data_IF_087370870111
#
_entry.id   IF_087370870111
#
_cell.length_a   1.000
_cell.length_b   1.000
_cell.length_c   1.000
_cell.angle_alpha   90.00
_cell.angle_beta   90.00
_cell.angle_gamma   90.00
#
_symmetry.space_group_name_H-M   'P 1'
#
loop_
_entity.id
_entity.type
_entity.pdbx_description
1 polymer ?
#
# COMPACT_ATOMS: atom_id res chain seq x y z
N UNK A 1 119.00 41.61 -5.97
CA UNK A 1 117.77 41.36 -6.25
C UNK A 1 117.08 40.37 -6.54
N UNK A 2 117.33 39.59 -8.58
CA UNK A 2 117.68 39.11 -8.99
C UNK A 2 117.00 37.59 -8.26
N UNK A 3 117.67 37.33 -7.59
CA UNK A 3 117.30 35.57 -7.19
C UNK A 3 116.47 35.95 -6.06
N UNK A 4 115.98 37.06 -5.05
CA UNK A 4 115.05 37.24 -4.03
C UNK A 4 113.44 37.32 -5.02
N UNK A 5 113.55 38.09 -6.60
CA UNK A 5 112.04 38.39 -7.05
C UNK A 5 111.97 36.47 -8.03
N UNK A 6 112.98 35.58 -8.13
CA UNK A 6 112.68 34.56 -8.43
C UNK A 6 111.85 33.65 -7.56
N UNK A 7 112.31 33.96 -6.53
CA UNK A 7 111.82 33.20 -4.69
C UNK A 7 110.38 33.73 -4.89
N UNK A 8 110.16 35.26 -4.87
CA UNK A 8 108.65 35.52 -4.88
C UNK A 8 108.11 35.23 -5.79
N UNK A 9 108.20 34.82 -7.30
CA UNK A 9 107.42 34.42 -8.21
C UNK A 9 107.00 32.48 -8.08
N UNK A 10 107.59 32.08 -7.82
CA UNK A 10 107.91 30.79 -7.17
C UNK A 10 106.68 30.34 -6.08
N UNK A 11 107.00 31.33 -4.59
CA UNK A 11 106.15 31.06 -3.94
C UNK A 11 104.69 31.63 -4.08
N UNK A 12 104.07 32.41 -4.56
CA UNK A 12 103.02 33.10 -5.41
C UNK A 12 102.80 31.80 -6.43
N UNK A 13 103.57 31.47 -7.29
CA UNK A 13 102.98 30.33 -8.29
C UNK A 13 102.64 28.76 -7.25
N UNK A 14 103.23 28.69 -5.87
CA UNK A 14 102.88 27.57 -5.20
C UNK A 14 101.91 27.75 -4.51
N UNK A 15 101.28 28.89 -4.13
CA UNK A 15 100.29 29.38 -3.22
C UNK A 15 98.91 29.54 -4.32
N UNK A 16 99.21 30.03 -5.52
CA UNK A 16 98.18 29.64 -6.73
C UNK A 16 97.42 27.92 -6.66
N UNK A 17 98.38 27.14 -6.73
CA UNK A 17 98.26 25.76 -6.99
C UNK A 17 98.00 25.45 -6.04
N UNK A 18 98.14 25.34 -4.39
CA UNK A 18 97.67 25.67 -3.37
C UNK A 18 96.49 25.50 -3.23
N UNK A 19 95.74 26.71 -4.17
CA UNK A 19 94.53 27.27 -3.96
C UNK A 19 93.13 26.54 -4.44
N UNK A 20 93.98 26.54 -5.76
CA UNK A 20 93.54 25.45 -7.01
C UNK A 20 93.06 23.95 -6.53
N UNK A 21 94.10 23.66 -5.63
CA UNK A 21 93.76 22.09 -4.75
C UNK A 21 92.96 22.30 -3.83
N UNK A 22 92.70 23.00 -3.09
CA UNK A 22 91.85 23.33 -2.04
C UNK A 22 90.12 23.28 -2.77
N UNK A 23 90.27 24.38 -3.54
CA UNK A 23 88.99 24.60 -4.33
C UNK A 23 88.08 23.32 -5.15
N UNK A 24 89.40 22.63 -6.00
CA UNK A 24 89.02 20.91 -6.34
C UNK A 24 88.65 20.41 -5.32
N UNK A 25 89.17 20.24 -3.82
CA UNK A 25 88.78 19.28 -3.07
C UNK A 25 87.71 19.88 -2.03
N UNK A 26 87.67 21.23 -2.32
CA UNK A 26 85.74 21.34 -2.11
C UNK A 26 84.54 21.36 -2.85
N UNK A 27 85.12 21.45 -4.28
CA UNK A 27 84.27 20.92 -5.49
C UNK A 27 83.65 19.69 -5.40
N UNK A 28 84.82 18.62 -5.09
CA UNK A 28 84.71 17.08 -4.82
C UNK A 28 83.63 17.18 -3.36
N UNK A 29 84.13 17.85 -2.72
CA UNK A 29 83.04 17.45 -1.28
C UNK A 29 81.79 17.97 -1.14
N UNK A 30 81.51 18.93 -2.04
CA UNK A 30 80.19 19.68 -2.55
C UNK A 30 79.53 18.55 -3.09
N UNK A 31 79.96 18.12 -4.41
CA UNK A 31 79.44 17.03 -5.17
C UNK A 31 78.98 15.84 -4.13
N UNK A 32 79.74 15.30 -3.52
CA UNK A 32 79.68 13.79 -2.67
C UNK A 32 78.46 14.03 -2.15
N UNK A 33 78.42 15.50 -0.95
CA UNK A 33 77.35 15.90 -0.67
C UNK A 33 75.80 15.95 -1.03
N UNK A 34 75.64 16.80 -2.43
CA UNK A 34 74.63 16.54 -3.23
C UNK A 34 74.58 15.18 -3.36
N UNK A 35 75.47 14.11 -3.62
CA UNK A 35 75.05 12.76 -4.56
C UNK A 35 74.66 12.18 -3.24
N UNK A 36 74.57 12.65 -1.92
CA UNK A 36 74.68 11.39 -0.44
C UNK A 36 72.63 12.32 -0.41
N UNK A 37 72.45 13.72 -0.41
CA UNK A 37 71.26 14.02 -0.15
C UNK A 37 70.44 14.09 -1.59
N UNK A 38 70.86 13.62 -2.79
CA UNK A 38 69.80 12.82 -3.75
C UNK A 38 69.32 11.50 -3.42
N UNK A 39 70.35 10.64 -2.97
CA UNK A 39 69.98 9.92 -2.29
C UNK A 39 68.99 9.30 -1.10
N UNK A 40 69.19 10.41 -0.17
CA UNK A 40 68.22 10.41 0.98
C UNK A 40 67.10 10.76 0.60
N UNK A 41 67.03 11.61 -0.43
CA UNK A 41 65.49 12.50 -0.83
C UNK A 41 64.89 11.04 -2.21
N UNK A 42 65.24 10.43 -2.75
CA UNK A 42 65.06 9.29 -4.06
C UNK A 42 64.39 7.97 -2.52
N UNK A 43 65.47 8.17 -1.56
CA UNK A 43 64.99 6.90 -0.80
C UNK A 43 63.70 7.36 0.18
N UNK A 44 63.65 8.42 0.67
CA UNK A 44 62.23 8.98 1.09
C UNK A 44 61.12 9.36 0.16
N UNK A 45 61.03 9.53 -1.32
CA UNK A 45 60.27 9.63 -2.02
C UNK A 45 59.87 8.27 -2.40
N UNK A 46 60.85 7.43 -2.32
CA UNK A 46 60.17 5.20 -2.59
C UNK A 46 59.47 5.32 -1.54
N UNK A 47 59.50 5.64 -0.18
CA UNK A 47 59.18 5.50 1.58
C UNK A 47 57.69 5.69 1.05
N UNK A 48 57.57 6.77 0.70
CA UNK A 48 56.24 7.72 0.41
C UNK A 48 55.37 7.32 -0.63
N UNK A 49 55.99 6.97 -1.66
CA UNK A 49 55.22 5.96 -2.67
C UNK A 49 54.91 4.63 -2.11
N UNK A 50 55.76 3.76 -1.47
CA UNK A 50 55.13 2.64 -0.75
C UNK A 50 54.44 2.34 0.52
N UNK A 51 54.55 3.87 1.57
CA UNK A 51 53.34 4.25 1.84
C UNK A 51 51.61 4.62 1.71
N UNK A 52 52.24 5.25 0.34
CA UNK A 52 50.36 6.01 -0.27
C UNK A 52 50.40 4.54 -1.27
N UNK A 53 50.68 3.80 -1.56
CA UNK A 53 50.42 2.24 -2.22
C UNK A 53 49.93 1.64 -0.80
N UNK A 54 50.05 1.35 0.40
CA UNK A 54 49.05 0.70 1.25
C UNK A 54 48.13 1.36 1.66
N UNK A 55 48.08 2.60 1.60
CA UNK A 55 47.03 3.60 2.35
C UNK A 55 45.76 3.48 1.11
N UNK A 56 46.00 3.03 0.15
CA UNK A 56 45.09 2.89 -0.94
C UNK A 56 44.47 1.55 -1.03
N UNK A 57 45.56 0.68 -1.17
CA UNK A 57 45.31 -0.72 -0.51
C UNK A 57 44.18 -1.19 0.24
N UNK A 58 44.57 -0.40 1.43
CA UNK A 58 43.64 -0.50 2.76
C UNK A 58 42.26 0.80 2.63
N UNK A 59 42.22 1.61 1.82
CA UNK A 59 40.99 2.11 1.47
C UNK A 59 40.17 1.12 0.05
N UNK A 60 40.78 0.45 -0.62
CA UNK A 60 40.37 -0.41 -1.19
C UNK A 60 39.16 -2.07 -0.56
N UNK A 61 40.23 -2.26 0.15
CA UNK A 61 40.08 -3.03 1.55
C UNK A 61 38.66 -2.58 2.08
N UNK A 62 38.66 -1.75 3.03
CA UNK A 62 37.51 -1.24 3.23
C UNK A 62 36.18 -0.86 2.48
N UNK A 63 36.53 -0.55 1.56
CA UNK A 63 35.12 -0.14 0.19
C UNK A 63 34.75 -1.56 0.19
N UNK A 64 35.30 -2.66 -0.02
CA UNK A 64 34.79 -3.84 -0.26
C UNK A 64 34.48 -4.62 0.71
N UNK A 65 35.21 -3.97 1.70
CA UNK A 65 34.36 -4.88 3.36
C UNK A 65 32.86 -4.13 3.58
N UNK A 66 32.78 -2.76 3.23
CA UNK A 66 31.93 -1.65 3.62
C UNK A 66 30.47 -2.54 2.24
N UNK A 67 31.08 -2.73 1.04
CA UNK A 67 30.24 -3.40 0.35
C UNK A 67 29.60 -4.31 0.48
N UNK A 68 30.50 -5.64 1.24
CA UNK A 68 29.67 -6.90 1.83
C UNK A 68 29.33 -6.49 2.66
N UNK A 69 29.08 -5.81 3.46
CA UNK A 69 28.38 -5.57 4.69
C UNK A 69 26.79 -4.84 3.98
N UNK A 70 26.90 -3.70 3.47
CA UNK A 70 25.80 -3.80 2.52
C UNK A 70 24.77 -4.66 2.02
N UNK A 71 25.82 -5.28 1.18
CA UNK A 71 25.11 -6.77 0.12
C UNK A 71 24.40 -7.70 1.37
N UNK A 72 25.04 -7.88 2.55
CA UNK A 72 24.49 -8.49 3.47
C UNK A 72 23.51 -8.38 4.28
N UNK A 73 23.66 -6.49 4.26
CA UNK A 73 22.10 -6.22 5.00
C UNK A 73 21.10 -6.20 3.99
N UNK A 74 21.25 -6.31 2.81
CA UNK A 74 20.04 -6.41 1.73
C UNK A 74 19.79 -7.87 1.72
N UNK A 75 20.41 -8.38 1.94
CA UNK A 75 19.79 -10.15 2.09
C UNK A 75 18.80 -10.02 3.19
N UNK A 76 19.56 -9.80 4.31
CA UNK A 76 18.89 -10.01 5.50
C UNK A 76 17.24 -9.23 5.37
N UNK A 77 17.13 -8.34 4.98
CA UNK A 77 16.31 -7.19 4.86
C UNK A 77 15.01 -8.42 3.94
N UNK A 78 15.52 -9.04 2.53
CA UNK A 78 14.97 -9.97 1.53
C UNK A 78 14.17 -10.88 2.27
N UNK A 79 15.12 -11.65 2.82
CA UNK A 79 14.52 -12.78 4.04
C UNK A 79 13.19 -12.43 4.67
N UNK A 80 13.66 -10.97 5.25
CA UNK A 80 12.40 -10.70 6.21
C UNK A 80 11.33 -10.60 6.18
N UNK A 81 11.41 -9.50 4.59
CA UNK A 81 10.81 -9.80 3.61
C UNK A 81 9.47 -10.58 2.74
N UNK A 82 10.46 -11.66 2.40
CA UNK A 82 9.92 -13.22 2.51
C UNK A 82 9.13 -13.88 3.20
N UNK A 83 9.97 -14.02 4.77
CA UNK A 83 9.27 -14.09 5.78
C UNK A 83 7.89 -13.56 6.16
N UNK A 84 7.80 -11.89 6.35
CA UNK A 84 6.89 -11.76 6.39
C UNK A 84 5.15 -11.92 5.42
N UNK A 85 5.96 -11.63 4.24
CA UNK A 85 5.16 -11.78 3.11
C UNK A 85 4.53 -13.13 3.44
N UNK A 86 5.52 -14.75 3.71
CA UNK A 86 5.01 -15.92 3.94
C UNK A 86 4.24 -16.35 5.02
N UNK A 87 4.13 -14.92 5.97
CA UNK A 87 3.06 -14.74 7.36
C UNK A 87 1.91 -14.38 7.08
N UNK A 88 1.68 -13.38 6.37
CA UNK A 88 0.46 -12.83 5.34
C UNK A 88 0.09 -13.42 4.65
N UNK A 89 0.36 -14.35 4.04
CA UNK A 89 -0.30 -15.53 3.14
C UNK A 89 -0.69 -16.12 4.05
N UNK A 90 0.04 -17.20 5.12
CA UNK A 90 -0.57 -18.00 5.74
C UNK A 90 -1.70 -17.64 6.49
N UNK A 91 -1.03 -16.11 7.48
CA UNK A 91 -2.71 -15.71 8.08
C UNK A 91 -4.31 -15.37 6.82
N UNK A 92 -3.98 -14.76 5.67
CA UNK A 92 -4.58 -14.98 4.81
C UNK A 92 -5.76 -16.19 4.46
N UNK A 93 -4.68 -17.23 4.41
CA UNK A 93 -5.14 -18.49 4.38
C UNK A 93 -5.83 -19.16 5.49
N UNK A 94 -5.55 -18.69 6.74
CA UNK A 94 -6.55 -19.40 8.13
C UNK A 94 -7.56 -18.32 7.75
N UNK A 95 -7.74 -17.27 7.62
CA UNK A 95 -8.90 -16.50 7.53
C UNK A 95 -9.92 -17.08 6.68
N UNK A 96 -9.41 -17.60 5.34
CA UNK A 96 -10.11 -17.58 4.65
C UNK A 96 -11.02 -19.51 4.68
N UNK A 97 -10.22 -20.08 5.53
CA UNK A 97 -10.67 -21.40 5.69
C UNK A 97 -11.51 -20.90 7.12
N UNK A 98 -11.30 -19.98 8.26
CA UNK A 98 -12.56 -19.47 9.14
C UNK A 98 -13.84 -19.26 8.39
N UNK A 99 -13.43 -18.43 7.50
CA UNK A 99 -14.87 -17.75 6.63
C UNK A 99 -15.08 -19.31 5.90
N UNK A 100 -14.83 -19.70 5.40
CA UNK A 100 -15.35 -21.01 4.60
C UNK A 100 -15.80 -22.49 6.13
N UNK A 101 -15.27 -22.15 6.91
CA UNK A 101 -15.89 -23.36 8.02
C UNK A 101 -17.03 -22.43 8.50
N UNK A 102 -17.40 -21.02 9.07
CA UNK A 102 -18.66 -20.40 9.17
C UNK A 102 -19.46 -20.12 8.06
N UNK A 103 -19.27 -20.50 6.37
CA UNK A 103 -20.81 -20.67 5.71
C UNK A 103 -20.77 -21.74 5.99
N UNK A 104 -19.81 -22.56 6.05
CA UNK A 104 -20.17 -24.07 5.93
C UNK A 104 -21.99 -24.61 7.25
N UNK A 105 -20.98 -24.02 8.33
CA UNK A 105 -21.92 -23.78 9.93
C UNK A 105 -23.02 -23.12 9.41
N UNK A 106 -23.31 -21.81 8.73
CA UNK A 106 -24.67 -21.06 8.04
C UNK A 106 -25.61 -22.32 7.41
N UNK A 107 -24.96 -23.23 6.30
CA UNK A 107 -26.06 -23.86 5.29
C UNK A 107 -26.18 -24.99 6.32
N UNK A 108 -25.50 -25.07 6.91
CA UNK A 108 -25.82 -26.45 7.91
C UNK A 108 -27.11 -26.21 9.41
N UNK A 109 -26.90 -24.69 9.61
CA UNK A 109 -28.28 -24.43 10.28
C UNK A 109 -29.33 -23.63 9.37
N UNK A 110 -29.11 -23.05 8.05
CA UNK A 110 -30.63 -23.32 7.68
C UNK A 110 -31.24 -24.40 6.89
N UNK A 111 -30.04 -25.57 6.83
CA UNK A 111 -31.09 -26.62 6.62
C UNK A 111 -31.41 -27.14 7.76
N UNK A 112 -31.26 -27.35 8.70
CA UNK A 112 -31.69 -27.64 9.91
C UNK A 112 -33.19 -26.58 9.95
N UNK A 113 -32.79 -25.71 9.92
CA UNK A 113 -34.04 -24.36 9.93
C UNK A 113 -35.39 -24.83 9.04
N UNK A 114 -34.66 -25.28 7.68
CA UNK A 114 -35.94 -25.97 6.46
C UNK A 114 -36.36 -26.94 7.15
N UNK A 115 -35.94 -27.85 7.52
CA UNK A 115 -35.97 -29.15 8.08
C UNK A 115 -37.36 -28.70 9.15
N UNK A 116 -37.03 -28.18 9.97
CA UNK A 116 -37.99 -28.00 11.34
C UNK A 116 -39.19 -26.97 10.40
N UNK A 117 -39.12 -26.42 9.85
CA UNK A 117 -39.93 -25.76 9.04
C UNK A 117 -40.84 -26.53 8.34
N UNK A 118 -40.56 -27.03 7.11
CA UNK A 118 -41.16 -28.90 7.12
C UNK A 118 -42.38 -29.43 7.96
N UNK A 119 -40.95 -29.42 9.13
CA UNK A 119 -41.80 -30.69 10.53
C UNK A 119 -42.83 -30.17 10.42
N UNK A 120 -42.95 -28.67 10.99
CA UNK A 120 -44.18 -28.19 11.24
C UNK A 120 -45.23 -27.94 10.63
N UNK A 121 -44.88 -27.33 9.42
CA UNK A 121 -45.92 -27.58 8.40
C UNK A 121 -46.38 -28.62 8.12
N UNK A 122 -45.66 -30.20 8.21
CA UNK A 122 -46.31 -31.87 8.20
C UNK A 122 -47.65 -31.94 9.16
N UNK A 123 -46.79 -31.02 10.62
CA UNK A 123 -47.68 -31.22 11.43
C UNK A 123 -49.03 -30.61 11.38
N UNK A 124 -49.16 -29.55 11.13
CA UNK A 124 -50.19 -28.36 11.16
C UNK A 124 -51.22 -29.25 9.62
N UNK A 125 -50.63 -29.89 8.59
CA UNK A 125 -51.46 -29.99 7.52
C UNK A 125 -51.77 -31.54 8.16
N UNK A 126 -50.85 -32.86 9.36
CA UNK A 126 -52.12 -33.69 10.15
C UNK A 126 -53.11 -33.23 10.63
N UNK A 127 -52.96 -32.02 11.38
CA UNK A 127 -54.15 -31.71 12.15
C UNK A 127 -55.07 -31.16 12.02
N UNK A 128 -55.06 -30.20 10.25
CA UNK A 128 -56.12 -29.75 9.53
C UNK A 128 -56.75 -31.21 8.89
N UNK A 129 -56.14 -32.27 9.17
CA UNK A 129 -56.43 -33.57 8.13
C UNK A 129 -57.24 -34.18 9.37
N UNK A 130 -56.56 -34.56 10.51
CA UNK A 130 -57.76 -35.39 11.29
C UNK A 130 -58.81 -34.31 11.74
N UNK A 131 -58.87 -32.80 11.86
CA UNK A 131 -59.79 -31.83 12.11
C UNK A 131 -60.65 -32.18 11.16
N UNK A 132 -60.64 -32.12 9.70
CA UNK A 132 -61.49 -32.27 8.73
C UNK A 132 -62.52 -33.56 8.87
N UNK A 133 -61.40 -34.84 9.04
CA UNK A 133 -62.05 -36.60 9.01
C UNK A 133 -63.04 -36.52 10.66
N UNK A 134 -62.69 -35.66 11.25
CA UNK A 134 -63.44 -35.69 12.83
C UNK A 134 -64.38 -34.68 12.38
N UNK A 135 -64.77 -33.75 11.81
CA UNK A 135 -65.71 -32.85 11.01
C UNK A 135 -66.34 -33.89 10.34
N UNK A 136 -66.22 -34.35 9.51
CA UNK A 136 -66.69 -35.54 8.45
C UNK A 136 -67.77 -36.61 8.88
N UNK A 137 -67.13 -36.93 10.35
CA UNK A 137 -67.29 -38.48 11.11
C UNK A 137 -68.54 -37.47 12.17
N UNK A 138 -68.71 -36.67 12.37
CA UNK A 138 -69.45 -35.69 13.18
C UNK A 138 -70.89 -35.96 12.09
N UNK A 139 -70.52 -34.89 10.72
CA UNK A 139 -72.15 -34.95 10.25
C UNK A 139 -72.20 -36.26 9.53
N UNK A 140 -71.56 -37.10 9.42
CA UNK A 140 -72.40 -38.77 9.19
C UNK A 140 -72.98 -39.05 10.64
N UNK A 141 -72.37 -38.82 11.78
CA UNK A 141 -73.60 -38.61 13.26
C UNK A 141 -74.46 -38.76 13.41
N UNK A 142 -74.43 -36.85 13.09
CA UNK A 142 -75.57 -36.01 12.92
C UNK A 142 -76.47 -36.42 11.98
N UNK A 143 -76.59 -36.93 10.37
CA UNK A 143 -77.22 -37.94 9.26
C UNK A 143 -77.86 -38.75 9.83
N UNK A 144 -77.05 -39.67 10.82
CA UNK A 144 -77.62 -41.06 11.07
C UNK A 144 -78.71 -40.57 12.41
N UNK A 145 -78.55 -39.77 13.01
CA UNK A 145 -79.39 -39.47 13.87
C UNK A 145 -81.04 -38.76 13.59
N UNK A 146 -80.37 -37.67 12.90
CA UNK A 146 -81.60 -37.23 11.58
C UNK A 146 -82.26 -37.91 11.33
N UNK A 147 -81.86 -39.20 10.55
CA UNK A 147 -82.34 -40.33 10.06
C UNK A 147 -82.97 -41.10 10.62
N UNK A 148 -82.90 -41.27 12.32
CA UNK A 148 -83.49 -42.14 12.99
C UNK A 148 -84.78 -41.32 13.57
N UNK A 149 -84.58 -40.54 13.99
CA UNK A 149 -85.30 -39.24 14.37
C UNK A 149 -87.06 -39.50 13.45
N UNK A 150 -86.29 -39.23 11.91
CA UNK A 150 -87.24 -39.30 10.71
C UNK A 150 -88.05 -40.61 10.65
N UNK A 151 -87.38 -41.48 11.01
CA UNK A 151 -87.69 -43.13 11.18
C UNK A 151 -89.00 -42.87 12.24
N UNK A 152 -88.10 -42.65 13.43
CA UNK A 152 -89.14 -42.85 14.53
C UNK A 152 -90.70 -41.93 14.56
N UNK A 153 -90.30 -40.55 13.73
CA UNK A 153 -91.32 -39.85 13.44
C UNK A 153 -92.43 -40.22 12.06
N UNK A 154 -91.86 -41.08 11.36
CA UNK A 154 -93.07 -41.47 10.70
C UNK A 154 -93.30 -43.38 10.96
N UNK A 155 -92.90 -43.84 12.13
CA UNK A 155 -93.28 -44.86 13.20
C UNK A 155 -94.38 -44.29 14.01
N UNK A 156 -94.43 -42.89 14.40
CA UNK A 156 -95.35 -42.34 15.30
C UNK A 156 -96.56 -42.06 14.33
N UNK A 157 -96.19 -41.50 13.64
CA UNK A 157 -97.51 -41.19 11.93
C UNK A 157 -98.14 -42.45 11.53
N UNK A 158 -97.75 -43.53 11.22
CA UNK A 158 -97.97 -45.06 11.08
C UNK A 158 -98.71 -45.78 12.26
N UNK A 159 -98.21 -45.58 13.41
CA UNK A 159 -98.92 -46.47 14.28
C UNK A 159 -100.07 -45.99 14.67
N UNK A 160 -100.43 -44.45 14.32
CA UNK A 160 -102.11 -44.16 14.89
C UNK A 160 -102.99 -45.27 14.15
N UNK A 161 -103.41 -45.72 14.89
CA UNK A 161 -105.58 -46.68 14.31
C UNK A 161 -105.86 -45.37 13.98
N UNK A 162 -106.49 -45.76 12.37
CA UNK A 162 -107.64 -45.24 11.72
C UNK A 162 -109.14 -46.07 12.30
N UNK A 163 -109.44 -45.75 13.08
CA UNK A 163 -110.92 -45.57 13.55
C UNK A 163 -111.32 -45.34 14.75
N UNK A 164 -112.18 -44.61 14.42
CA UNK A 164 -113.42 -44.16 15.77
C UNK A 164 -113.60 -42.37 15.44
N UNK A 165 -115.20 -42.69 14.87
CA UNK A 165 -115.79 -41.73 14.48
C UNK A 165 -115.94 -40.50 15.60
N UNK A 166 -115.25 -39.09 15.66
CA UNK A 166 -114.98 -38.48 16.75
C UNK A 166 -116.43 -37.79 17.14
N UNK A 167 -117.06 -37.92 18.05
CA UNK A 167 -117.79 -37.22 18.57
C UNK A 167 -117.00 -35.70 18.93
N UNK A 168 -118.14 -34.91 18.72
CA UNK A 168 -117.79 -33.38 18.48
C UNK A 168 -117.30 -32.87 20.08
N UNK A 169 -116.79 -33.73 20.69
CA UNK A 169 -115.80 -33.01 22.07
C UNK A 169 -114.84 -33.68 22.01
N UNK A 170 -114.41 -34.15 20.95
CA UNK A 170 -112.79 -35.14 20.85
C UNK A 170 -111.92 -33.25 20.25
N UNK A 171 -113.02 -32.66 19.05
CA UNK A 171 -112.87 -31.59 18.44
C UNK A 171 -111.99 -30.56 19.15
N UNK A 172 -113.20 -29.93 20.12
CA UNK A 172 -112.40 -29.16 21.41
C UNK A 172 -111.20 -29.80 22.19
N UNK A 173 -111.21 -30.84 22.60
CA UNK A 173 -110.06 -31.27 22.91
C UNK A 173 -108.97 -31.06 22.11
N UNK A 174 -108.90 -31.64 20.79
CA UNK A 174 -107.77 -31.81 19.77
C UNK A 174 -107.30 -29.84 19.73
N UNK A 175 -108.53 -29.06 19.53
CA UNK A 175 -108.47 -27.46 18.95
C UNK A 175 -107.48 -27.18 20.60
N UNK A 176 -108.37 -27.22 21.70
CA UNK A 176 -107.31 -27.25 23.19
C UNK A 176 -105.70 -27.70 22.95
N UNK A 177 -105.58 -28.69 22.56
CA UNK A 177 -104.54 -29.29 22.81
C UNK A 177 -103.41 -29.19 21.36
N UNK A 178 -103.92 -28.51 20.27
CA UNK A 178 -103.18 -27.54 19.61
C UNK A 178 -102.94 -26.09 20.01
N UNK A 179 -104.03 -25.24 20.92
CA UNK A 179 -104.07 -23.97 21.24
C UNK A 179 -102.64 -24.06 21.92
N UNK A 180 -102.37 -25.32 23.19
CA UNK A 180 -101.33 -25.75 23.76
C UNK A 180 -100.27 -26.02 23.21
N UNK A 181 -100.07 -26.84 22.06
CA UNK A 181 -98.66 -26.93 21.70
C UNK A 181 -98.39 -25.81 20.44
N UNK A 182 -99.43 -24.65 20.37
CA UNK A 182 -99.20 -23.61 19.73
C UNK A 182 -98.41 -22.28 20.46
N UNK A 183 -99.01 -22.74 22.07
CA UNK A 183 -98.20 -21.53 22.76
C UNK A 183 -97.19 -21.94 23.18
N UNK A 184 -97.19 -23.59 23.03
CA UNK A 184 -95.62 -24.00 23.86
C UNK A 184 -94.39 -23.34 22.31
N UNK A 185 -94.98 -23.94 21.24
CA UNK A 185 -94.39 -24.00 20.53
C UNK A 185 -93.72 -22.48 19.82
N UNK A 186 -94.92 -21.59 20.19
CA UNK A 186 -94.19 -20.13 19.87
C UNK A 186 -93.48 -19.93 21.10
N UNK A 187 -93.66 -20.14 22.32
CA UNK A 187 -92.65 -20.03 23.18
C UNK A 187 -91.04 -20.46 23.18
N UNK A 188 -91.17 -21.31 22.76
CA UNK A 188 -89.93 -22.29 22.28
C UNK A 188 -89.01 -21.55 21.18
N UNK A 189 -90.00 -21.50 20.13
CA UNK A 189 -89.38 -20.39 19.20
C UNK A 189 -88.65 -18.79 19.48
N UNK A 190 -89.23 -18.21 20.57
CA UNK A 190 -89.06 -16.80 20.90
C UNK A 190 -87.95 -17.09 21.88
N UNK A 191 -87.83 -18.52 22.82
CA UNK A 191 -86.73 -18.61 23.48
C UNK A 191 -85.33 -19.10 22.75
N UNK A 192 -85.55 -19.94 21.47
CA UNK A 192 -84.57 -20.15 20.51
C UNK A 192 -84.23 -19.00 20.12
N UNK A 193 -84.89 -17.92 19.06
CA UNK A 193 -84.48 -16.97 18.78
C UNK A 193 -83.96 -15.85 19.74
N UNK A 194 -83.83 -15.84 20.80
CA UNK A 194 -83.53 -14.83 22.25
C UNK A 194 -82.17 -15.88 22.30
N UNK A 195 -81.80 -17.18 22.01
CA UNK A 195 -80.79 -17.45 22.60
C UNK A 195 -80.11 -17.43 21.38
N UNK A 196 -80.31 -17.50 20.03
CA UNK A 196 -79.67 -17.26 18.66
C UNK A 196 -79.28 -15.70 18.70
N UNK A 197 -79.56 -14.66 19.14
CA UNK A 197 -79.35 -13.67 19.00
C UNK A 197 -78.13 -13.31 20.47
N UNK A 198 -78.88 -13.87 21.75
CA UNK A 198 -77.81 -13.84 22.20
C UNK A 198 -76.14 -14.32 22.23
N UNK A 199 -76.19 -15.35 21.20
CA UNK A 199 -75.11 -16.05 20.37
C UNK A 199 -74.15 -15.29 19.64
N UNK A 200 -75.02 -14.81 18.87
CA UNK A 200 -74.56 -13.61 17.76
C UNK A 200 -73.67 -12.86 18.40
N UNK A 201 -74.64 -11.83 19.17
CA UNK A 201 -74.42 -10.55 20.37
C UNK A 201 -72.70 -10.93 20.23
N UNK A 202 -72.64 -12.27 21.39
CA UNK A 202 -71.71 -12.70 21.75
C UNK A 202 -70.45 -12.91 20.91
N UNK A 203 -70.48 -13.81 19.57
CA UNK A 203 -69.45 -14.08 18.90
C UNK A 203 -69.03 -12.64 18.13
N UNK A 204 -69.89 -11.45 17.92
CA UNK A 204 -69.32 -10.34 17.36
C UNK A 204 -68.70 -9.72 18.42
N UNK A 205 -68.84 -9.23 19.40
CA UNK A 205 -68.40 -8.97 20.58
C UNK A 205 -66.63 -9.94 21.17
N UNK A 206 -66.88 -10.91 20.49
CA UNK A 206 -65.52 -11.51 20.48
C UNK A 206 -64.95 -11.51 19.00
N UNK A 207 -65.64 -11.26 17.88
CA UNK A 207 -64.49 -10.85 17.04
C UNK A 207 -64.47 -9.27 16.97
N UNK A 208 -65.36 -8.65 17.63
CA UNK A 208 -64.72 -7.43 17.53
C UNK A 208 -63.09 -7.24 18.94
N UNK A 209 -63.66 -7.94 20.24
CA UNK A 209 -62.31 -7.78 21.11
C UNK A 209 -61.12 -8.23 19.94
N UNK A 210 -60.90 -9.78 19.02
CA UNK A 210 -59.92 -9.74 18.67
C UNK A 210 -59.77 -9.09 17.70
N UNK A 211 -60.26 -8.17 16.90
CA UNK A 211 -60.03 -6.98 15.70
C UNK A 211 -59.41 -5.78 16.23
N UNK A 212 -59.91 -5.45 17.76
CA UNK A 212 -59.15 -4.61 18.82
C UNK A 212 -57.42 -4.76 18.41
N UNK A 213 -57.37 -6.54 19.40
CA UNK A 213 -56.28 -6.80 19.89
C UNK A 213 -55.22 -7.22 18.33
N UNK A 214 -55.99 -7.27 17.43
CA UNK A 214 -55.40 -7.31 16.41
C UNK A 214 -54.14 -6.14 15.85
N UNK A 215 -54.81 -4.96 15.82
CA UNK A 215 -55.37 -3.49 15.52
C UNK A 215 -53.96 -3.05 16.64
N UNK A 216 -53.55 -3.24 17.84
CA UNK A 216 -53.37 -2.61 18.72
C UNK A 216 -52.11 -3.56 18.55
N UNK A 217 -51.74 -5.06 18.17
CA UNK A 217 -50.64 -5.82 17.70
C UNK A 217 -49.69 -5.09 16.61
N UNK A 218 -51.08 -4.52 15.78
CA UNK A 218 -50.05 -4.33 14.00
C UNK A 218 -49.30 -2.97 14.49
N UNK A 219 -50.01 -1.84 15.17
CA UNK A 219 -49.80 -0.32 15.45
C UNK A 219 -48.52 -0.66 16.25
N UNK A 220 -48.52 -0.96 17.48
CA UNK A 220 -47.57 -2.05 18.00
C UNK A 220 -45.79 -2.48 17.51
N UNK A 221 -46.43 -3.16 16.31
CA UNK A 221 -45.37 -3.91 15.18
C UNK A 221 -44.67 -2.93 14.74
N UNK A 222 -46.03 -2.06 14.17
CA UNK A 222 -45.27 -0.74 13.26
C UNK A 222 -44.33 -0.03 13.81
N UNK A 223 -44.52 0.41 15.12
CA UNK A 223 -43.83 1.97 15.88
C UNK A 223 -43.12 0.90 16.60
N UNK A 224 -42.48 -0.40 16.74
CA UNK A 224 -41.71 -1.15 16.83
C UNK A 224 -40.25 -1.07 15.80
N UNK A 225 -40.61 -1.53 14.84
CA UNK A 225 -40.11 -1.32 13.11
C UNK A 225 -39.47 0.12 12.92
N UNK A 226 -40.34 0.90 12.89
CA UNK A 226 -40.10 2.33 12.93
C UNK A 226 -39.31 3.12 14.42
N UNK A 227 -38.98 2.25 15.19
CA UNK A 227 -38.26 2.91 15.89
C UNK A 227 -36.45 2.36 15.83
N UNK A 228 -36.36 0.91 15.59
CA UNK A 228 -35.55 0.12 15.30
C UNK A 228 -35.10 0.53 13.66
N UNK A 229 -35.87 1.11 13.08
CA UNK A 229 -35.38 2.16 11.48
C UNK A 229 -34.77 2.93 11.98
N UNK A 230 -34.83 3.80 12.87
CA UNK A 230 -34.29 5.18 13.44
C UNK A 230 -32.87 4.83 14.15
N UNK A 231 -33.24 4.13 14.88
CA UNK A 231 -32.13 3.58 15.45
C UNK A 231 -30.42 3.08 14.67
N UNK A 232 -30.86 2.33 13.45
CA UNK A 232 -30.09 2.10 12.98
C UNK A 232 -29.76 3.16 11.83
N UNK A 233 -30.45 3.87 11.28
CA UNK A 233 -29.98 5.03 10.91
C UNK A 233 -29.07 6.27 12.04
N UNK A 234 -29.76 6.22 12.73
CA UNK A 234 -28.47 6.91 13.83
C UNK A 234 -27.47 6.32 13.90
N UNK A 235 -27.05 5.10 13.91
CA UNK A 235 -25.74 3.94 14.35
C UNK A 235 -24.89 4.34 12.64
N UNK A 236 -26.09 4.42 11.69
CA UNK A 236 -25.15 4.64 10.43
C UNK A 236 -25.10 6.35 10.18
N UNK A 237 -25.52 6.83 10.62
CA UNK A 237 -25.08 8.36 10.91
C UNK A 237 -23.49 8.73 11.30
N UNK A 238 -23.80 8.01 13.05
CA UNK A 238 -22.45 8.19 14.00
C UNK A 238 -21.83 7.27 13.35
N UNK A 239 -21.50 6.52 12.35
CA UNK A 239 -20.16 5.56 11.58
C UNK A 239 -20.03 6.33 10.60
N UNK A 240 -20.96 7.09 9.77
CA UNK A 240 -20.42 8.11 8.51
C UNK A 240 -19.77 8.98 9.44
N UNK A 241 -20.21 10.05 10.32
CA UNK A 241 -19.39 11.03 10.75
C UNK A 241 -17.80 10.52 11.58
N UNK A 242 -17.97 8.87 12.52
CA UNK A 242 -16.25 8.72 12.57
C UNK A 242 -15.74 8.65 11.67
N UNK A 243 -16.20 7.59 10.31
CA UNK A 243 -15.14 7.69 9.04
C UNK A 243 -14.96 8.93 8.50
N UNK A 244 -15.75 9.81 8.64
CA UNK A 244 -15.05 11.19 8.43
C UNK A 244 -13.97 12.34 9.25
N UNK A 245 -14.41 11.74 10.32
CA UNK A 245 -13.43 12.32 11.29
C UNK A 245 -11.85 11.90 11.41
N UNK A 246 -12.11 10.37 11.04
CA UNK A 246 -10.63 9.49 10.82
C UNK A 246 -10.26 9.93 9.45
N UNK A 247 -10.75 10.46 8.27
CA UNK A 247 -10.51 10.91 7.08
C UNK A 247 -9.80 12.25 6.98
N UNK A 248 -10.64 12.77 8.04
CA UNK A 248 -9.94 14.10 8.35
C UNK A 248 -8.39 13.91 9.05
N UNK A 249 -8.43 13.06 10.34
CA UNK A 249 -7.20 12.54 11.20
C UNK A 249 -5.99 12.63 9.28
N UNK A 250 -6.41 11.26 9.21
CA UNK A 250 -5.48 10.97 7.56
C UNK A 250 -4.97 11.96 7.19
N UNK A 251 -5.50 12.23 6.49
CA UNK A 251 -5.71 13.58 5.84
C UNK A 251 -4.96 14.75 6.13
N UNK A 252 -5.05 15.21 7.76
CA UNK A 252 -3.82 15.90 8.13
C UNK A 252 -2.61 15.03 8.30
N UNK A 253 -1.89 13.71 9.07
CA UNK A 253 -0.82 13.04 9.42
C UNK A 253 -0.60 12.35 7.94
N UNK A 254 -0.84 12.32 6.81
CA UNK A 254 -0.41 12.20 5.63
C UNK A 254 0.15 13.58 4.93
N UNK A 255 -0.33 14.87 5.11
CA UNK A 255 0.18 16.11 4.62
C UNK A 255 1.40 16.27 5.33
N UNK A 256 1.24 16.02 6.84
CA UNK A 256 2.78 16.09 7.47
C UNK A 256 3.82 15.29 6.89
N UNK A 257 3.45 13.84 6.74
CA UNK A 257 4.41 13.01 5.96
C UNK A 257 4.99 13.52 4.46
N UNK A 258 3.93 13.76 3.92
CA UNK A 258 4.50 14.61 2.82
C UNK A 258 4.76 16.19 2.65
N UNK A 259 5.10 16.69 4.01
CA UNK A 259 5.79 18.05 3.83
C UNK A 259 7.07 17.51 4.57
N UNK A 260 7.34 16.84 5.29
CA UNK A 260 8.57 16.00 5.68
C UNK A 260 9.36 15.25 4.43
N UNK A 261 8.83 14.45 3.80
CA UNK A 261 9.22 13.92 2.52
C UNK A 261 10.22 14.97 1.53
N UNK A 262 9.19 16.33 1.12
CA UNK A 262 9.02 17.20 0.29
C UNK A 262 10.82 18.09 1.25
N UNK A 263 10.94 18.24 2.13
CA UNK A 263 11.99 18.62 2.97
C UNK A 263 13.13 17.90 2.80
N UNK A 264 12.90 16.81 2.82
CA UNK A 264 14.11 15.90 2.73
C UNK A 264 14.96 15.64 1.28
N UNK A 265 13.92 15.84 -0.03
CA UNK A 265 13.97 15.92 -0.97
C UNK A 265 14.53 17.06 -1.50
N UNK A 266 14.40 18.09 -1.04
CA UNK A 266 14.91 19.75 -1.38
C UNK A 266 16.22 19.85 -0.37
N UNK A 267 16.64 18.96 0.54
CA UNK A 267 18.18 18.77 0.84
C UNK A 267 18.65 18.18 0.50
N UNK A 268 18.07 16.81 -0.13
CA UNK A 268 19.11 15.82 -1.21
C UNK A 268 19.74 16.81 -2.18
N UNK A 269 18.40 17.69 -2.92
CA UNK A 269 18.97 18.38 -4.40
C UNK A 269 19.73 19.39 -3.63
N UNK A 270 19.69 20.13 -2.59
CA UNK A 270 20.95 20.52 -2.20
C UNK A 270 22.42 20.51 -1.92
N UNK A 271 22.32 18.75 -1.41
CA UNK A 271 23.59 18.27 -1.27
C UNK A 271 24.02 17.96 -2.40
N UNK A 272 23.37 17.52 -3.37
CA UNK A 272 23.74 17.15 -4.47
C UNK A 272 24.63 18.23 -5.41
N UNK A 273 23.82 19.46 -5.52
CA UNK A 273 24.41 20.98 -6.53
C UNK A 273 25.52 21.22 -5.78
N UNK A 274 25.53 20.89 -4.43
CA UNK A 274 26.71 21.29 -3.84
C UNK A 274 27.66 19.95 -4.05
N UNK A 275 27.78 18.66 -4.54
CA UNK A 275 28.39 17.83 -4.44
C UNK A 275 29.06 18.13 -5.85
N UNK A 276 28.20 18.58 -6.94
CA UNK A 276 28.29 18.85 -8.09
C UNK A 276 29.56 20.27 -8.34
N UNK A 277 28.88 20.86 -7.54
CA UNK A 277 29.97 22.29 -7.30
C UNK A 277 31.31 21.88 -6.97
N UNK A 278 31.58 21.13 -5.91
CA UNK A 278 32.40 20.68 -5.36
C UNK A 278 33.10 19.92 -6.64
N UNK A 279 32.73 18.88 -7.24
CA UNK A 279 33.74 18.28 -8.43
C UNK A 279 34.06 18.92 -9.74
N UNK A 280 33.22 20.32 -9.72
CA UNK A 280 33.29 21.06 -10.67
C UNK A 280 34.57 21.97 -10.43
N UNK A 281 34.55 22.00 -8.86
CA UNK A 281 35.82 22.65 -8.66
C UNK A 281 37.26 22.17 -8.24
N UNK A 282 36.74 20.94 -8.30
CA UNK A 282 37.98 19.77 -8.40
C UNK A 282 38.46 19.64 -9.47
N UNK A 283 37.27 19.43 -10.54
CA UNK A 283 38.32 19.74 -12.26
C UNK A 283 38.73 20.93 -13.03
N UNK A 284 38.25 22.04 -12.31
CA UNK A 284 38.79 23.37 -12.39
C UNK A 284 40.03 23.68 -12.00
N UNK A 285 40.87 22.88 -10.75
CA UNK A 285 42.11 22.67 -9.95
C UNK A 285 43.02 22.21 -10.35
N UNK A 286 42.31 21.04 -10.65
CA UNK A 286 43.00 19.68 -11.34
C UNK A 286 43.08 20.07 -12.99
N UNK A 287 42.89 20.69 -13.58
CA UNK A 287 42.79 21.63 -15.34
C UNK A 287 44.41 22.46 -14.76
N UNK A 288 44.02 23.64 -14.24
CA UNK A 288 44.95 24.41 -13.54
C UNK A 288 46.17 24.21 -13.03
N UNK A 289 46.02 22.80 -12.33
CA UNK A 289 47.58 22.20 -12.31
C UNK A 289 47.87 21.67 -13.20
N UNK A 290 47.38 20.84 -14.30
CA UNK A 290 47.74 20.12 -15.39
C UNK A 290 48.43 21.65 -16.75
N UNK A 291 47.69 22.52 -16.53
CA UNK A 291 48.19 23.81 -17.25
C UNK A 291 49.40 23.78 -17.12
N UNK A 292 49.65 24.21 -15.23
CA UNK A 292 50.59 25.01 -15.09
C UNK A 292 52.20 23.94 -15.26
N UNK A 293 51.53 22.31 -14.80
CA UNK A 293 52.82 21.35 -15.11
C UNK A 293 52.93 21.58 -16.68
N UNK A 294 51.94 21.70 -17.62
CA UNK A 294 52.37 22.13 -19.03
C UNK A 294 53.39 23.15 -19.17
N UNK A 295 52.58 24.45 -18.89
CA UNK A 295 53.02 25.69 -19.07
C UNK A 295 54.73 25.48 -18.35
N UNK A 296 54.99 24.56 -17.35
CA UNK A 296 56.24 24.49 -16.36
C UNK A 296 57.16 23.62 -17.70
N UNK A 297 56.54 22.32 -18.28
CA UNK A 297 57.50 21.25 -19.68
C UNK A 297 57.78 22.23 -20.10
N UNK A 298 56.47 22.92 -21.44
CA UNK A 298 56.96 24.35 -22.10
C UNK A 298 57.87 25.50 -22.29
N UNK A 299 58.23 25.67 -20.66
CA UNK A 299 59.42 26.78 -20.81
C UNK A 299 60.30 26.23 -20.09
N UNK A 300 60.36 24.75 -20.23
CA UNK A 300 61.66 24.21 -19.74
C UNK A 300 62.38 23.54 -21.32
N UNK A 301 61.50 23.21 -21.92
CA UNK A 301 61.84 22.79 -23.66
C UNK A 301 62.02 24.40 -23.83
N UNK A 302 61.30 25.39 -23.90
CA UNK A 302 61.84 26.74 -24.41
C UNK A 302 62.96 27.10 -24.16
N UNK A 303 63.31 26.90 -22.80
CA UNK A 303 64.35 27.31 -22.48
C UNK A 303 65.48 26.15 -23.08
N UNK A 304 65.16 25.09 -23.42
CA UNK A 304 66.42 23.95 -24.18
C UNK A 304 66.58 24.58 -25.85
N UNK A 305 65.44 25.30 -26.39
CA UNK A 305 65.05 25.97 -27.71
C UNK A 305 65.71 27.08 -27.54
N UNK A 306 66.16 27.98 -26.35
CA UNK A 306 67.35 29.20 -26.24
C UNK A 306 68.35 29.21 -26.83
N UNK A 307 68.98 27.79 -26.64
CA UNK A 307 69.83 27.32 -26.41
C UNK A 307 69.95 26.56 -28.43
N UNK A 308 68.83 26.92 -29.26
CA UNK A 308 68.87 26.99 -30.22
C UNK A 308 68.43 28.03 -31.29
N UNK A 309 69.50 29.36 -30.90
CA UNK A 309 69.53 30.37 -31.46
C UNK A 309 69.57 30.15 -32.72
N UNK A 310 69.15 29.53 -34.10
CA UNK A 310 69.23 29.34 -35.18
C UNK A 310 68.44 29.13 -35.69
N UNK A 311 67.23 28.51 -35.46
CA UNK A 311 65.97 27.77 -35.78
C UNK A 311 64.60 28.63 -37.10
N UNK A 312 65.68 28.13 -38.63
CA UNK A 312 64.59 29.09 -39.53
C UNK A 312 63.54 28.60 -39.74
N UNK A 313 62.76 30.36 -40.06
CA UNK A 313 61.52 30.06 -40.31
C UNK A 313 60.47 28.70 -40.64
N UNK A 314 61.04 28.01 -41.83
CA UNK A 314 60.98 26.87 -42.44
C UNK A 314 60.74 25.64 -41.26
N UNK A 315 61.57 26.00 -40.33
CA UNK A 315 61.33 24.83 -39.37
C UNK A 315 60.89 25.30 -38.76
N UNK A 316 60.49 26.41 -38.05
CA UNK A 316 59.11 26.57 -37.40
C UNK A 316 57.87 26.22 -38.15
N UNK A 317 57.96 26.89 -39.11
CA UNK A 317 56.63 26.01 -39.77
C UNK A 317 56.18 25.01 -40.21
N UNK A 318 57.43 24.32 -40.04
CA UNK A 318 57.18 22.38 -40.18
C UNK A 318 56.31 21.76 -38.81
N UNK A 319 56.78 22.48 -37.30
CA UNK A 319 56.66 22.30 -36.45
C UNK A 319 55.59 22.79 -36.05
N UNK A 320 55.15 23.99 -36.64
CA UNK A 320 53.69 24.13 -36.20
C UNK A 320 52.76 23.37 -36.86
N UNK A 321 52.89 23.12 -38.11
CA UNK A 321 52.28 21.98 -39.16
C UNK A 321 52.63 20.53 -38.30
N UNK A 322 53.43 20.36 -37.94
CA UNK A 322 52.76 18.67 -37.16
C UNK A 322 51.96 18.80 -35.74
N UNK A 323 52.07 20.27 -35.10
CA UNK A 323 51.31 20.76 -33.97
C UNK A 323 50.02 20.94 -34.62
N UNK A 324 49.41 21.24 -35.55
CA UNK A 324 48.29 21.22 -36.13
C UNK A 324 47.06 20.81 -35.25
N UNK A 325 47.11 19.39 -35.41
CA UNK A 325 45.89 18.95 -34.64
C UNK A 325 45.61 18.72 -33.30
N UNK A 326 46.58 19.50 -32.39
CA UNK A 326 46.76 19.85 -30.97
C UNK A 326 46.32 21.78 -31.22
N UNK A 327 46.77 22.02 -31.78
CA UNK A 327 46.74 23.53 -31.99
C UNK A 327 44.74 23.41 -31.92
N UNK A 328 44.61 22.97 -33.23
CA UNK A 328 42.71 22.43 -33.59
C UNK A 328 41.72 22.27 -32.52
N UNK A 329 42.41 21.22 -31.67
CA UNK A 329 41.66 21.31 -30.43
C UNK A 329 41.59 22.41 -29.41
N UNK A 330 42.93 22.78 -29.12
CA UNK A 330 42.72 23.92 -28.16
C UNK A 330 42.04 25.14 -28.41
N UNK A 331 41.71 25.36 -29.97
CA UNK A 331 41.26 26.05 -30.73
C UNK A 331 39.56 25.71 -30.21
N UNK A 332 39.14 24.75 -30.48
CA UNK A 332 37.74 23.86 -30.05
C UNK A 332 37.56 23.71 -28.31
N UNK A 333 38.25 24.08 -27.78
CA UNK A 333 38.21 24.08 -26.25
C UNK A 333 38.28 25.32 -25.85
N UNK A 334 38.17 26.01 -26.60
CA UNK A 334 38.16 27.78 -26.33
C UNK A 334 39.92 28.15 -25.50
N UNK A 335 40.52 27.68 -25.76
CA UNK A 335 42.03 27.76 -25.21
C UNK A 335 42.58 29.18 -26.01
N UNK A 336 42.64 30.22 -24.92
CA UNK A 336 42.95 31.77 -25.67
C UNK A 336 42.81 31.33 -27.17
N UNK A 337 41.25 31.91 -27.15
CA UNK A 337 41.05 31.66 -28.86
C UNK A 337 41.79 32.73 -29.07
N UNK A 338 42.30 33.73 -29.19
CA UNK A 338 42.86 35.02 -30.45
C UNK A 338 44.37 34.47 -30.71
N UNK A 339 45.36 33.64 -29.99
CA UNK A 339 46.60 33.03 -29.90
C UNK A 339 46.08 32.10 -30.92
N UNK A 340 45.69 31.19 -30.77
CA UNK A 340 45.06 29.67 -31.00
C UNK A 340 44.76 29.95 -32.97
N UNK A 341 43.85 31.15 -32.78
CA UNK A 341 43.13 31.27 -34.24
C UNK A 341 44.38 32.13 -34.91
N UNK A 342 45.18 32.92 -34.51
CA UNK A 342 46.67 33.78 -35.21
C UNK A 342 47.02 31.97 -35.51
N UNK A 343 47.83 31.27 -34.81
CA UNK A 343 48.63 30.05 -34.54
C UNK A 343 48.08 29.28 -36.04
N UNK A 344 46.97 29.27 -36.23
CA UNK A 344 45.79 28.42 -37.49
C UNK A 344 46.15 29.16 -39.24
N UNK A 345 45.80 30.72 -38.58
CA UNK A 345 46.30 31.17 -39.68
C UNK A 345 47.41 31.25 -40.06
N UNK A 346 48.28 31.14 -39.33
CA UNK A 346 50.16 31.55 -39.88
C UNK A 346 50.40 29.79 -40.49
N UNK A 347 49.83 28.86 -40.07
CA UNK A 347 49.79 27.96 -40.25
C UNK A 347 49.12 27.37 -42.09
N UNK A 348 47.96 28.18 -42.02
CA UNK A 348 47.23 27.95 -43.57
C UNK A 348 47.58 28.90 -44.34
N UNK A 349 48.33 29.98 -44.29
CA UNK A 349 48.71 31.14 -44.91
C UNK A 349 49.74 30.97 -46.14
N UNK A 350 50.94 29.77 -45.56
CA UNK A 350 51.87 29.26 -46.02
C UNK A 350 51.43 28.38 -47.64
N UNK A 351 50.52 27.52 -47.17
CA UNK A 351 50.13 26.74 -48.02
C UNK A 351 49.63 27.12 -49.17
N UNK A 352 49.29 28.52 -49.74
CA UNK A 352 49.26 29.16 -50.74
C UNK A 352 50.05 30.01 -51.31
N UNK A 353 51.75 29.96 -51.03
CA UNK A 353 52.90 30.41 -51.34
C UNK A 353 53.80 29.36 -52.14
#
# INVERSE_FOLDING_TARGET
EKKRQKQDKADKYRQALDLQMKQAQALREAEEVEKRQDRANMLAEIERAKSAATEELQKQQQKKEMLKEATAQQLVRAERHKRSAARRALRDQEAMDRTLELEEQFRQQELAERQRRRAVESQLMKTQFDMSQTAQERMKREEKEEDTQRALEWMRATSRPQDAELPGGMLHKIRENQKRVDTLVSTIGVAMVERQRAQEEALDLTIDRNFRAYEKKQTADFFAKKAERKRQAKELFATIKQQAAERRERGWDDKEADRWQAATWRQQDADFAESQRLAAERSLTARKEMDANLFGAMLVKAGAHKMEQGVSDKTRHRELLLNRPLVERMAQSGFKPEKTVAMLQQASAQKER
#
